data_IF_844793774911
#
_entry.id   IF_844793774911
#
_cell.length_a   1.000
_cell.length_b   1.000
_cell.length_c   1.000
_cell.angle_alpha   90.00
_cell.angle_beta   90.00
_cell.angle_gamma   90.00
#
_symmetry.space_group_name_H-M   'P 1'
#
loop_
_entity.id
_entity.type
_entity.pdbx_description
1 polymer ?
#
# COMPACT_ATOMS: atom_id res chain seq x y z
N UNK A 1 -49.01 -10.25 -43.04
CA UNK A 1 -49.40 -9.03 -43.65
C UNK A 1 -50.29 -8.01 -43.03
N UNK A 2 -50.87 -7.37 -43.76
CA UNK A 2 -50.05 -6.14 -44.11
C UNK A 2 -50.52 -4.41 -43.29
N UNK A 3 -49.83 -3.19 -43.70
CA UNK A 3 -49.11 -2.28 -44.56
C UNK A 3 -48.04 -1.48 -43.72
N UNK A 4 -47.01 -1.35 -44.17
CA UNK A 4 -46.45 -0.77 -45.29
C UNK A 4 -46.87 0.94 -45.88
N UNK A 5 -45.97 1.44 -46.56
CA UNK A 5 -46.09 3.17 -47.13
C UNK A 5 -46.06 4.57 -46.34
N UNK A 6 -45.06 5.54 -46.74
CA UNK A 6 -44.14 5.83 -47.96
C UNK A 6 -43.54 7.05 -47.33
N UNK A 7 -42.04 6.79 -48.02
CA UNK A 7 -41.18 8.00 -48.70
C UNK A 7 -41.70 8.61 -49.54
N UNK A 8 -40.76 9.70 -49.81
CA UNK A 8 -40.29 10.61 -50.81
C UNK A 8 -39.16 11.69 -50.12
N UNK A 9 -38.01 11.37 -50.79
CA UNK A 9 -36.86 11.76 -51.99
C UNK A 9 -37.51 13.21 -52.45
N UNK A 10 -36.72 14.10 -52.85
CA UNK A 10 -36.38 14.70 -53.74
C UNK A 10 -34.47 14.95 -53.67
N UNK A 11 -33.58 14.52 -54.54
CA UNK A 11 -33.09 14.82 -55.67
C UNK A 11 -32.80 15.78 -56.17
N UNK A 12 -31.19 15.76 -57.16
CA UNK A 12 -30.40 16.46 -57.79
C UNK A 12 -29.20 17.15 -57.33
N UNK A 13 -27.69 16.26 -57.43
CA UNK A 13 -26.98 16.19 -58.61
C UNK A 13 -26.89 17.98 -59.36
N UNK A 14 -25.08 17.82 -59.26
CA UNK A 14 -24.56 18.78 -59.81
C UNK A 14 -22.84 18.07 -59.66
N UNK A 15 -22.89 17.20 -61.21
CA UNK A 15 -21.39 16.51 -61.30
C UNK A 15 -20.95 16.91 -62.54
N UNK A 16 -19.79 18.00 -62.46
CA UNK A 16 -18.23 18.06 -63.80
C UNK A 16 -17.18 18.21 -63.79
N UNK A 17 -16.41 17.41 -63.31
CA UNK A 17 -15.64 16.73 -64.79
C UNK A 17 -14.07 17.57 -65.19
N UNK A 18 -13.62 16.44 -64.23
CA UNK A 18 -11.77 16.36 -65.17
C UNK A 18 -11.13 17.78 -65.73
N UNK A 19 -9.62 17.65 -64.76
CA UNK A 19 -8.45 17.34 -65.76
C UNK A 19 -7.22 17.06 -65.16
N UNK A 20 -6.94 15.64 -66.16
CA UNK A 20 -5.49 15.18 -65.32
C UNK A 20 -4.36 16.01 -66.15
N UNK A 21 -3.69 16.28 -65.92
CA UNK A 21 -1.71 16.27 -67.07
C UNK A 21 -0.63 16.15 -66.03
N UNK A 22 0.18 15.00 -66.70
CA UNK A 22 1.02 14.44 -66.17
C UNK A 22 2.50 15.14 -66.34
N UNK A 23 3.85 15.33 -65.83
CA UNK A 23 4.99 15.71 -66.07
C UNK A 23 5.32 16.58 -66.63
N UNK A 24 6.59 17.25 -66.05
CA UNK A 24 8.05 17.29 -66.56
C UNK A 24 8.64 18.48 -65.54
N UNK A 25 9.86 17.82 -65.04
CA UNK A 25 10.71 18.44 -64.74
C UNK A 25 11.28 19.88 -64.18
N UNK A 26 12.28 19.44 -63.23
CA UNK A 26 13.04 20.87 -62.38
C UNK A 26 13.49 21.17 -61.52
N UNK A 27 14.41 20.34 -60.79
CA UNK A 27 14.73 21.21 -59.27
C UNK A 27 15.64 22.79 -59.96
N UNK A 28 15.72 23.58 -58.93
CA UNK A 28 16.53 24.21 -58.66
C UNK A 28 16.36 24.38 -56.99
N UNK A 29 17.58 24.90 -57.32
CA UNK A 29 18.42 24.63 -55.30
C UNK A 29 17.88 25.64 -54.53
N UNK A 30 18.13 24.69 -52.87
CA UNK A 30 17.45 25.37 -51.76
C UNK A 30 18.47 26.36 -51.46
N UNK A 31 18.45 27.84 -51.53
CA UNK A 31 19.29 28.76 -50.19
C UNK A 31 17.96 28.63 -49.26
N UNK A 32 19.12 27.86 -48.39
CA UNK A 32 18.30 27.85 -46.50
C UNK A 32 18.85 29.50 -46.20
N UNK A 33 17.03 29.96 -45.96
CA UNK A 33 17.49 31.20 -44.49
C UNK A 33 17.44 30.60 -43.71
N UNK A 34 18.48 30.11 -42.74
CA UNK A 34 18.52 30.21 -41.26
C UNK A 34 17.61 30.28 -40.41
N UNK A 35 16.57 29.45 -39.95
CA UNK A 35 15.48 30.42 -39.09
C UNK A 35 16.48 30.82 -37.71
N UNK A 36 16.53 31.74 -36.81
CA UNK A 36 16.66 32.31 -35.46
C UNK A 36 16.06 31.63 -34.93
N UNK A 37 16.46 31.09 -34.30
CA UNK A 37 15.94 29.78 -32.92
C UNK A 37 15.47 31.05 -32.00
N UNK A 38 14.05 30.80 -31.26
CA UNK A 38 13.98 31.33 -30.67
C UNK A 38 15.00 31.19 -29.14
N UNK A 39 15.15 32.31 -28.38
CA UNK A 39 16.07 32.17 -26.93
C UNK A 39 15.30 31.93 -25.52
N UNK A 40 15.29 30.19 -25.69
CA UNK A 40 14.47 29.86 -23.99
C UNK A 40 15.34 30.62 -22.90
N UNK A 41 14.48 30.80 -22.30
CA UNK A 41 15.09 31.07 -21.31
C UNK A 41 16.03 29.87 -20.33
N UNK A 42 17.60 29.90 -19.84
CA UNK A 42 17.72 28.92 -19.19
C UNK A 42 18.02 29.15 -18.20
N UNK A 43 16.76 28.18 -17.58
CA UNK A 43 16.48 27.63 -15.68
C UNK A 43 17.82 27.24 -15.16
N UNK A 44 18.89 28.02 -14.40
CA UNK A 44 19.48 27.00 -13.90
C UNK A 44 19.43 25.95 -13.39
N UNK A 45 19.55 24.47 -13.66
CA UNK A 45 19.41 23.72 -13.47
C UNK A 45 20.36 23.42 -11.96
N UNK A 46 19.53 22.95 -10.89
CA UNK A 46 20.84 22.78 -9.67
C UNK A 46 21.61 21.33 -9.73
N UNK A 47 22.75 21.88 -9.18
CA UNK A 47 23.69 20.51 -9.21
C UNK A 47 22.83 19.53 -8.83
N UNK A 48 22.91 18.04 -9.71
CA UNK A 48 22.63 16.92 -9.30
C UNK A 48 23.98 16.39 -8.49
N UNK A 49 23.27 15.94 -7.06
CA UNK A 49 23.75 15.67 -6.56
C UNK A 49 23.83 13.96 -7.17
N UNK A 50 25.19 13.36 -7.00
CA UNK A 50 25.25 12.58 -7.04
C UNK A 50 24.22 11.17 -6.20
N UNK A 51 23.36 11.23 -6.73
CA UNK A 51 22.73 9.43 -5.67
C UNK A 51 23.87 9.18 -5.81
N UNK A 52 24.12 8.22 -4.68
CA UNK A 52 25.10 7.03 -3.67
C UNK A 52 25.44 6.19 -5.14
N UNK A 53 26.06 5.21 -4.96
CA UNK A 53 26.64 3.70 -5.76
C UNK A 53 25.96 2.66 -6.15
N UNK A 54 25.80 2.72 -7.57
CA UNK A 54 24.40 1.46 -7.97
C UNK A 54 24.26 0.29 -6.86
N UNK A 55 23.64 0.24 -6.37
CA UNK A 55 23.37 -1.09 -5.38
C UNK A 55 23.14 -2.28 -6.34
N UNK A 56 23.47 -3.63 -6.12
CA UNK A 56 23.74 -4.04 -6.54
C UNK A 56 22.44 -4.81 -7.37
N UNK A 57 21.70 -5.36 -8.19
CA UNK A 57 20.61 -5.87 -8.85
C UNK A 57 19.46 -6.87 -8.32
N UNK A 58 20.09 -7.28 -7.17
CA UNK A 58 19.49 -8.19 -6.20
C UNK A 58 19.20 -6.97 -4.73
N UNK A 59 19.60 -6.02 -4.32
CA UNK A 59 19.54 -5.69 -3.17
C UNK A 59 18.85 -4.33 -3.29
N UNK A 60 18.07 -4.49 -4.68
CA UNK A 60 16.38 -3.35 -4.46
C UNK A 60 15.10 -3.76 -4.96
N UNK A 61 15.15 -4.60 -4.93
CA UNK A 61 13.56 -5.36 -5.94
C UNK A 61 12.58 -5.97 -4.92
N UNK A 62 11.73 -5.63 -4.79
CA UNK A 62 10.41 -5.81 -3.35
C UNK A 62 10.45 -7.56 -3.74
N UNK A 63 10.09 -8.04 -2.70
CA UNK A 63 9.94 -9.49 -2.55
C UNK A 63 8.41 -9.47 -2.71
N UNK A 64 8.19 -10.78 -3.94
CA UNK A 64 6.45 -10.38 -3.99
C UNK A 64 6.61 -11.76 -4.12
N UNK A 65 5.45 -12.71 -3.48
CA UNK A 65 4.88 -14.17 -3.39
C UNK A 65 3.65 -14.19 -3.58
N UNK A 66 3.13 -15.23 -4.16
CA UNK A 66 1.27 -15.77 -4.22
C UNK A 66 1.66 -17.10 -3.82
N UNK A 67 0.64 -17.39 -2.87
CA UNK A 67 0.47 -18.20 -2.16
C UNK A 67 -0.49 -19.18 -3.46
N UNK A 68 -0.77 -20.44 -2.57
CA UNK A 68 -1.08 -21.76 -3.64
C UNK A 68 -3.15 -21.82 -3.23
N UNK A 69 -3.96 -21.42 -4.25
CA UNK A 69 -5.21 -21.77 -3.61
C UNK A 69 -5.64 -22.45 -2.97
N UNK A 70 -5.10 -23.56 -2.47
CA UNK A 70 -5.75 -24.74 -1.58
C UNK A 70 -4.95 -23.72 -0.32
N UNK A 71 -3.71 -23.38 -0.44
CA UNK A 71 -3.03 -22.58 0.86
C UNK A 71 -4.18 -21.98 1.60
N UNK A 72 -4.85 -20.04 0.68
CA UNK A 72 -5.83 -19.67 0.93
C UNK A 72 -7.18 -20.37 1.45
N UNK A 73 -7.41 -21.39 0.52
CA UNK A 73 -8.67 -21.83 1.09
C UNK A 73 -8.77 -22.86 2.53
N UNK A 74 -7.28 -23.32 3.07
CA UNK A 74 -7.17 -23.90 4.11
C UNK A 74 -7.36 -22.64 5.26
N UNK A 75 -6.59 -21.77 4.90
CA UNK A 75 -6.53 -20.36 5.80
C UNK A 75 -8.17 -19.98 5.85
N UNK A 76 -8.84 -19.84 4.81
CA UNK A 76 -10.24 -19.51 5.20
C UNK A 76 -11.17 -20.59 6.26
N UNK A 77 -10.72 -21.85 5.83
CA UNK A 77 -11.22 -23.32 6.82
C UNK A 77 -10.43 -22.95 8.10
N UNK A 78 -9.56 -22.56 8.30
CA UNK A 78 -8.86 -22.42 9.47
C UNK A 78 -9.68 -21.97 10.61
N UNK A 79 -9.76 -20.67 10.28
CA UNK A 79 -10.42 -19.10 10.82
C UNK A 79 -11.82 -19.47 11.29
N UNK A 80 -12.22 -20.17 11.93
CA UNK A 80 -13.22 -20.27 13.05
C UNK A 80 -13.51 -18.86 13.68
N UNK A 81 -14.68 -18.72 14.25
CA UNK A 81 -15.67 -17.20 15.20
C UNK A 81 -14.08 -18.21 16.77
N UNK A 82 -14.54 -19.26 17.30
CA UNK A 82 -13.53 -19.85 18.13
C UNK A 82 -12.08 -19.41 18.41
N UNK A 83 -11.21 -19.84 16.71
CA UNK A 83 -10.27 -19.42 16.83
C UNK A 83 -9.84 -17.81 16.99
N UNK A 84 -10.53 -17.25 16.34
CA UNK A 84 -10.68 -15.78 16.08
C UNK A 84 -10.70 -15.02 17.92
N UNK A 85 -11.40 -15.56 18.65
CA UNK A 85 -11.73 -15.21 19.91
C UNK A 85 -10.49 -16.14 20.63
N UNK A 86 -9.98 -17.26 20.19
CA UNK A 86 -8.81 -17.51 21.11
C UNK A 86 -7.81 -16.88 20.56
N UNK A 87 -7.36 -16.10 19.24
CA UNK A 87 -5.77 -15.60 19.16
C UNK A 87 -6.05 -13.61 19.72
N UNK A 88 -7.36 -13.88 20.47
CA UNK A 88 -7.65 -12.31 20.74
C UNK A 88 -7.11 -12.06 22.33
N UNK A 89 -7.35 -13.51 22.66
CA UNK A 89 -7.02 -13.92 24.27
C UNK A 89 -5.78 -13.97 24.79
N UNK A 90 -4.74 -14.86 23.53
CA UNK A 90 -3.62 -14.63 23.60
C UNK A 90 -2.81 -13.83 23.60
N UNK A 91 -3.07 -12.99 22.34
CA UNK A 91 -2.62 -11.40 22.58
C UNK A 91 -2.47 -10.39 23.84
N UNK A 92 -4.57 -10.64 24.18
CA UNK A 92 -4.04 -10.20 25.88
C UNK A 92 -3.65 -9.89 26.26
N UNK A 93 -3.36 -11.92 26.80
CA UNK A 93 -2.25 -12.61 27.99
C UNK A 93 -0.98 -11.95 27.40
N UNK A 94 -0.86 -12.11 26.36
CA UNK A 94 1.18 -11.96 26.26
C UNK A 94 1.05 -10.49 26.17
N UNK A 95 0.29 -9.39 26.00
CA UNK A 95 0.72 -8.31 26.19
C UNK A 95 0.28 -7.77 28.31
N UNK A 96 -0.53 -8.85 28.63
CA UNK A 96 -0.39 -8.49 29.90
C UNK A 96 0.79 -8.99 30.84
N UNK A 97 2.00 -9.36 30.22
CA UNK A 97 2.96 -9.57 30.81
C UNK A 97 3.78 -8.37 30.84
N UNK A 98 4.43 -8.32 31.82
CA UNK A 98 5.52 -7.22 32.17
C UNK A 98 6.33 -6.93 30.95
N UNK A 99 6.29 -5.79 29.93
CA UNK A 99 7.25 -5.67 29.22
C UNK A 99 8.36 -5.09 29.63
N UNK A 100 9.53 -5.85 29.34
CA UNK A 100 10.95 -5.08 29.56
C UNK A 100 11.27 -4.31 28.06
N UNK A 101 10.15 -3.03 27.54
CA UNK A 101 10.26 -2.33 26.24
C UNK A 101 11.31 -1.20 27.09
N UNK A 102 11.98 -0.53 26.21
CA UNK A 102 12.23 1.00 26.03
C UNK A 102 10.89 1.98 25.79
N UNK A 103 11.17 2.31 27.01
CA UNK A 103 9.78 3.86 27.33
C UNK A 103 9.42 4.41 26.15
N UNK A 104 8.33 3.53 25.32
CA UNK A 104 8.02 4.47 23.99
C UNK A 104 7.55 6.34 25.06
N UNK A 105 7.51 6.79 24.02
CA UNK A 105 6.58 8.30 24.31
C UNK A 105 5.37 8.24 24.85
N UNK A 106 4.97 8.28 25.99
CA UNK A 106 4.05 8.19 26.14
C UNK A 106 2.28 8.93 25.38
N UNK A 107 2.10 8.32 24.69
CA UNK A 107 0.47 8.54 23.94
C UNK A 107 -0.42 9.36 24.02
N UNK A 108 -0.63 10.28 24.14
CA UNK A 108 -1.06 11.56 24.83
C UNK A 108 -2.81 11.44 24.88
N UNK A 109 -3.15 10.95 23.90
CA UNK A 109 -4.45 10.51 23.38
C UNK A 109 -4.63 9.24 22.75
N UNK A 110 -5.14 8.55 23.63
CA UNK A 110 -5.45 7.40 23.25
C UNK A 110 -7.26 7.19 23.68
N UNK A 111 -7.84 7.35 22.53
CA UNK A 111 -9.16 6.85 23.01
C UNK A 111 -9.98 6.34 22.06
N UNK A 112 -11.04 4.93 22.63
CA UNK A 112 -12.01 4.24 21.74
C UNK A 112 -12.78 4.76 20.77
N UNK A 113 -12.68 4.38 20.03
CA UNK A 113 -13.43 4.73 18.51
C UNK A 113 -14.34 3.58 17.91
N UNK A 114 -15.39 4.07 17.31
CA UNK A 114 -16.59 2.94 16.39
C UNK A 114 -15.45 2.24 15.59
N UNK A 115 -15.69 1.26 15.22
CA UNK A 115 -15.08 0.18 14.47
C UNK A 115 -14.83 1.09 12.85
N UNK A 116 -13.98 1.55 12.14
CA UNK A 116 -13.91 2.16 10.88
C UNK A 116 -13.97 0.93 10.16
N UNK A 117 -15.07 0.43 8.92
CA UNK A 117 -15.02 -0.62 8.14
C UNK A 117 -13.72 -0.79 7.61
N UNK A 118 -12.92 -0.04 7.08
CA UNK A 118 -11.48 -0.46 6.07
C UNK A 118 -10.22 -0.96 7.08
N UNK A 119 -10.49 -0.44 8.25
CA UNK A 119 -9.81 -0.88 9.50
C UNK A 119 -10.04 -1.92 10.28
N UNK A 120 -8.96 -2.95 10.34
CA UNK A 120 -9.56 -4.32 11.12
C UNK A 120 -8.34 -5.25 11.52
N UNK A 121 -8.22 -6.13 12.17
CA UNK A 121 -7.67 -7.19 12.82
C UNK A 121 -7.12 -8.24 11.79
N UNK A 122 -5.66 -8.38 11.85
CA UNK A 122 -5.11 -9.12 11.15
C UNK A 122 -4.65 -10.54 12.36
N UNK A 123 -4.88 -11.38 11.66
CA UNK A 123 -5.03 -12.70 12.58
C UNK A 123 -3.69 -13.50 11.80
N UNK A 124 -2.79 -14.53 12.77
CA UNK A 124 -2.19 -15.29 11.74
C UNK A 124 -1.27 -16.00 13.15
N UNK A 125 -0.47 -17.36 12.56
CA UNK A 125 0.14 -18.21 13.23
C UNK A 125 1.41 -18.33 13.22
N UNK A 126 1.88 -18.26 14.11
CA UNK A 126 3.56 -18.09 14.50
C UNK A 126 4.49 -19.55 13.86
N UNK A 127 5.44 -19.28 13.93
CA UNK A 127 6.25 -20.53 13.75
C UNK A 127 6.12 -21.71 14.98
N UNK A 128 5.47 -21.10 15.89
CA UNK A 128 5.62 -22.44 17.32
C UNK A 128 4.14 -22.38 17.68
N UNK A 129 3.46 -22.82 16.38
CA UNK A 129 1.82 -22.90 16.85
C UNK A 129 0.96 -21.96 17.58
N UNK A 130 1.68 -20.46 17.76
CA UNK A 130 0.88 -19.72 18.80
C UNK A 130 0.28 -18.56 17.97
N UNK A 131 -1.08 -18.20 18.09
CA UNK A 131 -1.90 -17.04 18.01
C UNK A 131 -1.10 -15.84 18.04
N UNK A 132 -0.84 -14.83 16.78
CA UNK A 132 -0.41 -13.74 16.88
C UNK A 132 -1.75 -12.69 16.52
N UNK A 133 -1.88 -11.35 16.57
CA UNK A 133 -2.60 -10.77 16.43
C UNK A 133 -1.80 -9.23 16.04
N UNK A 134 -2.22 -8.48 14.73
CA UNK A 134 -1.55 -7.21 14.12
C UNK A 134 -2.92 -6.56 13.88
N UNK A 135 -2.79 -5.31 13.22
CA UNK A 135 -3.96 -4.51 12.91
C UNK A 135 -3.16 -4.30 11.49
N UNK A 136 -4.52 -4.21 10.58
CA UNK A 136 -4.19 -3.51 8.83
C UNK A 136 -5.48 -2.72 8.89
N UNK A 137 -5.01 -2.20 7.09
CA UNK A 137 -6.19 -1.46 6.67
C UNK A 137 -6.29 -1.70 5.09
N UNK A 138 -7.57 -1.73 4.73
CA UNK A 138 -7.82 -1.48 3.24
C UNK A 138 -7.16 -0.75 2.54
N UNK A 139 -6.61 -0.54 1.85
CA UNK A 139 -6.24 0.72 0.48
C UNK A 139 -6.53 0.93 -0.74
N UNK A 140 -6.69 2.20 -1.15
CA UNK A 140 -7.28 2.02 -2.71
C UNK A 140 -6.05 1.53 -3.63
N UNK A 141 -6.57 0.55 -4.52
CA UNK A 141 -5.58 -0.26 -5.03
C UNK A 141 -6.72 -0.58 -6.74
N UNK A 142 -6.31 -0.45 -7.76
CA UNK A 142 -6.26 -1.32 -8.84
C UNK A 142 -7.39 -2.53 -8.84
N UNK A 143 -6.80 -3.26 -8.22
CA UNK A 143 -7.52 -4.60 -7.77
C UNK A 143 -8.52 -4.88 -7.15
N UNK A 144 -8.48 -3.49 -5.91
CA UNK A 144 -9.58 -3.21 -5.23
C UNK A 144 -9.49 -4.61 -3.62
N UNK A 145 -8.30 -5.09 -3.87
CA UNK A 145 -8.12 -6.56 -2.74
C UNK A 145 -6.85 -6.02 -1.78
N UNK A 146 -6.63 -4.80 -1.96
CA UNK A 146 -5.15 -4.82 -1.36
C UNK A 146 -5.31 -3.93 0.05
N UNK A 147 -4.48 -4.79 0.94
CA UNK A 147 -4.18 -4.30 2.44
C UNK A 147 -2.94 -3.58 2.85
N UNK A 148 -2.68 -2.98 3.63
CA UNK A 148 -1.42 -2.58 4.19
C UNK A 148 -1.22 -2.66 5.67
N UNK A 149 0.04 -2.98 5.97
CA UNK A 149 0.27 -3.45 6.58
C UNK A 149 1.79 -3.54 7.45
N UNK A 150 2.45 -3.63 8.54
CA UNK A 150 3.64 -3.76 8.99
C UNK A 150 4.18 -5.48 8.34
N UNK A 151 5.80 -5.13 8.05
CA UNK A 151 6.47 -6.06 7.00
C UNK A 151 6.68 -7.43 8.68
N UNK A 152 7.02 -6.95 9.44
CA UNK A 152 7.08 -8.21 10.61
C UNK A 152 5.39 -9.28 10.52
N UNK A 153 4.49 -8.52 10.52
CA UNK A 153 2.87 -9.34 10.34
C UNK A 153 2.96 -10.12 9.93
N UNK A 154 3.95 -10.20 8.47
CA UNK A 154 3.47 -11.11 7.23
C UNK A 154 4.68 -12.16 7.54
N UNK A 155 5.86 -11.34 7.95
CA UNK A 155 7.30 -12.14 8.05
C UNK A 155 8.20 -11.95 9.08
N UNK A 156 8.11 -12.38 10.33
CA UNK A 156 9.03 -11.88 11.57
C UNK A 156 10.65 -12.52 10.98
N UNK A 157 11.70 -11.60 10.39
CA UNK A 157 12.40 -11.63 10.07
C UNK A 157 13.13 -13.52 9.11
N UNK A 158 12.12 -13.69 8.08
CA UNK A 158 12.13 -15.08 7.52
C UNK A 158 11.91 -16.25 7.82
N UNK A 159 10.53 -15.99 9.45
CA UNK A 159 9.62 -16.45 10.00
C UNK A 159 8.09 -16.35 9.10
N UNK A 160 8.02 -16.67 7.52
CA UNK A 160 6.84 -16.57 7.62
C UNK A 160 5.91 -17.01 8.44
N UNK A 161 4.92 -16.20 9.00
CA UNK A 161 3.59 -16.45 9.29
C UNK A 161 2.11 -17.41 8.56
N UNK A 162 1.96 -18.57 8.99
CA UNK A 162 1.00 -19.52 9.22
C UNK A 162 -0.61 -18.46 9.30
N UNK A 163 -1.29 -19.01 7.90
CA UNK A 163 -2.83 -18.89 8.12
C UNK A 163 -3.53 -16.79 7.98
N UNK A 164 -2.46 -16.13 7.45
CA UNK A 164 -2.73 -15.13 7.80
C UNK A 164 -4.28 -14.75 6.95
N UNK A 165 -4.96 -14.23 7.69
CA UNK A 165 -5.95 -13.46 7.43
C UNK A 165 -6.62 -12.01 7.49
N UNK A 166 -7.17 -11.29 7.32
CA UNK A 166 -7.75 -9.85 7.77
C UNK A 166 -8.85 -10.04 7.65
N UNK A 167 -9.36 -9.12 9.03
CA UNK A 167 -10.88 -9.13 9.26
C UNK A 167 -11.23 -8.04 9.73
N UNK A 168 -12.12 -7.08 8.78
CA UNK A 168 -12.53 -5.71 8.86
C UNK A 168 -13.51 -5.29 9.54
N UNK A 169 -13.19 -4.27 10.42
CA UNK A 169 -13.92 -3.70 11.39
C UNK A 169 -14.31 -4.89 12.68
N UNK A 170 -13.27 -5.92 13.24
CA UNK A 170 -13.38 -6.61 14.16
C UNK A 170 -13.98 -5.99 15.13
N UNK A 171 -14.80 -6.57 16.26
CA UNK A 171 -14.94 -5.97 17.48
C UNK A 171 -16.01 -7.12 18.28
N UNK A 172 -15.26 -7.42 19.51
CA UNK A 172 -15.92 -8.48 20.81
C UNK A 172 -16.39 -9.07 19.62
N UNK A 173 -15.54 -10.50 19.36
CA UNK A 173 -16.01 -11.72 18.96
C UNK A 173 -16.62 -11.24 17.23
N UNK A 174 -17.17 -10.39 16.73
CA UNK A 174 -17.72 -9.58 15.75
C UNK A 174 -17.09 -9.54 14.40
N UNK A 175 -17.43 -10.10 13.21
CA UNK A 175 -16.61 -10.15 12.00
C UNK A 175 -17.69 -9.79 10.81
N UNK A 176 -18.05 -8.50 11.08
CA UNK A 176 -19.26 -8.23 10.29
C UNK A 176 -19.19 -8.18 8.50
N UNK A 177 -17.99 -8.48 8.36
CA UNK A 177 -17.15 -8.10 6.89
C UNK A 177 -16.85 -9.90 6.28
N UNK A 178 -16.64 -10.87 7.19
CA UNK A 178 -15.96 -11.83 7.47
C UNK A 178 -14.33 -12.11 7.45
N UNK A 179 -14.03 -13.37 7.04
CA UNK A 179 -12.41 -13.26 6.90
C UNK A 179 -11.97 -13.53 5.70
N UNK A 180 -10.84 -12.30 5.38
CA UNK A 180 -10.23 -12.57 3.98
C UNK A 180 -8.87 -12.73 4.07
N UNK A 181 -8.55 -14.22 3.97
CA UNK A 181 -7.18 -14.67 3.94
C UNK A 181 -6.24 -14.14 3.05
N UNK A 182 -5.13 -14.19 3.26
CA UNK A 182 -4.15 -13.81 2.64
C UNK A 182 -3.66 -14.03 1.12
N UNK A 183 -3.83 -13.91 -0.11
CA UNK A 183 -3.74 -14.38 -1.34
C UNK A 183 -2.11 -14.27 -1.75
N UNK A 184 -1.47 -13.35 -1.54
CA UNK A 184 -0.39 -12.28 -2.17
C UNK A 184 0.34 -11.42 -1.24
N UNK A 185 1.60 -11.37 -1.25
CA UNK A 185 2.20 -9.67 -0.57
C UNK A 185 2.97 -9.62 -1.05
N UNK A 186 3.87 -8.40 -0.88
CA UNK A 186 5.00 -7.53 -1.44
C UNK A 186 5.78 -7.07 -0.13
N UNK A 187 7.06 -7.74 0.22
CA UNK A 187 8.00 -7.14 1.16
C UNK A 187 8.77 -6.00 0.12
N UNK A 188 9.39 -5.20 1.18
CA UNK A 188 10.12 -4.26 0.61
C UNK A 188 11.30 -4.96 0.41
N UNK A 189 12.77 -4.23 -0.56
CA UNK A 189 14.03 -5.18 -0.45
C UNK A 189 14.57 -4.95 0.82
N UNK A 190 14.41 -3.77 1.63
CA UNK A 190 15.14 -3.85 2.42
C UNK A 190 14.93 -4.24 4.00
N UNK A 191 13.56 -4.83 3.99
CA UNK A 191 13.58 -6.18 5.26
C UNK A 191 14.19 -7.45 4.96
N UNK A 192 15.27 -7.38 5.32
CA UNK A 192 16.61 -8.39 5.49
C UNK A 192 17.14 -8.40 7.47
N UNK A 193 16.04 -9.48 7.86
CA UNK A 193 16.51 -10.08 9.08
C UNK A 193 16.82 -9.19 10.28
N UNK A 194 17.22 -7.83 10.42
CA UNK A 194 17.60 -6.69 11.52
C UNK A 194 16.16 -5.47 11.70
N UNK A 195 15.27 -6.00 11.59
CA UNK A 195 14.28 -5.05 12.14
C UNK A 195 14.64 -3.83 11.35
N UNK A 196 15.02 -3.46 10.07
CA UNK A 196 14.62 -2.48 9.75
C UNK A 196 13.57 -1.36 9.40
N UNK A 197 13.37 -0.25 10.69
CA UNK A 197 12.25 0.58 10.54
C UNK A 197 11.56 1.23 9.81
N UNK A 198 12.51 1.37 8.84
CA UNK A 198 12.43 2.25 7.39
C UNK A 198 11.50 1.57 6.18
N UNK A 199 11.98 0.12 6.54
CA UNK A 199 11.11 -0.76 5.71
C UNK A 199 10.38 -1.56 6.55
N UNK A 200 9.36 -1.56 7.47
CA UNK A 200 8.50 -2.23 8.34
C UNK A 200 7.65 -1.91 8.10
N UNK A 201 6.80 -1.94 6.46
CA UNK A 201 5.61 -2.09 5.63
C UNK A 201 5.88 -2.83 4.72
N UNK A 202 4.58 -3.40 4.75
CA UNK A 202 4.40 -4.48 3.72
C UNK A 202 2.72 -4.55 2.93
N UNK A 203 2.33 -4.60 1.95
CA UNK A 203 1.13 -4.62 1.41
C UNK A 203 0.79 -6.01 0.74
N UNK A 204 -0.04 -6.38 0.98
CA UNK A 204 -0.77 -7.66 0.20
C UNK A 204 -2.30 -7.50 -0.10
N UNK A 205 -2.63 -8.62 -0.82
CA UNK A 205 -3.51 -8.87 -1.33
C UNK A 205 -4.49 -9.93 -0.78
N UNK A 206 -5.69 -9.85 -0.50
CA UNK A 206 -6.91 -11.21 -0.07
C UNK A 206 -7.38 -11.91 -1.05
N UNK A 207 -8.23 -13.08 -0.60
CA UNK A 207 -9.39 -13.58 -0.71
C UNK A 207 -10.52 -13.11 -0.94
N UNK A 208 -11.12 -12.93 -1.63
CA UNK A 208 -12.77 -12.96 -1.17
C UNK A 208 -13.58 -13.96 -1.17
N UNK A 209 -14.14 -13.76 -0.16
CA UNK A 209 -15.44 -15.03 0.62
C UNK A 209 -16.18 -14.78 -0.09
N UNK A 210 -16.93 -13.29 -0.69
CA UNK A 210 -18.21 -13.24 -1.50
C UNK A 210 -17.92 -12.68 -3.07
N UNK A 211 -16.89 -12.63 -3.22
CA UNK A 211 -16.87 -12.77 -4.89
C UNK A 211 -16.87 -11.22 -5.02
N UNK A 212 -17.17 -10.44 -4.22
CA UNK A 212 -17.05 -8.72 -4.22
C UNK A 212 -15.50 -8.58 -4.01
N UNK A 213 -15.17 -7.26 -4.41
CA UNK A 213 -13.73 -6.84 -3.54
C UNK A 213 -13.77 -6.38 -2.46
N UNK A 214 -12.59 -6.40 -2.02
CA UNK A 214 -12.66 -5.62 -0.32
C UNK A 214 -12.88 -4.36 -0.76
N UNK A 215 -12.30 -3.86 -1.24
CA UNK A 215 -12.58 -2.24 -1.62
C UNK A 215 -14.84 -1.44 -1.75
N UNK A 216 -14.95 -2.37 -2.48
CA UNK A 216 -16.52 -2.44 -2.76
C UNK A 216 -17.48 -2.82 -1.50
N UNK A 217 -16.72 -3.61 -0.38
CA UNK A 217 -17.17 -4.34 0.55
C UNK A 217 -16.86 -3.32 1.78
N UNK A 218 -15.72 -2.36 1.85
CA UNK A 218 -15.68 -2.10 3.17
C UNK A 218 -15.26 -0.32 3.49
N UNK A 219 -15.22 0.24 1.70
CA UNK A 219 -14.16 1.16 1.42
C UNK A 219 -13.03 0.66 1.08
N UNK A 220 -12.07 1.72 1.29
CA UNK A 220 -10.53 1.48 1.72
C UNK A 220 -9.78 3.10 1.59
N UNK A 221 -9.01 3.09 2.70
CA UNK A 221 -7.88 4.41 2.04
C UNK A 221 -7.23 4.90 1.73
N UNK A 222 -6.94 6.39 1.16
CA UNK A 222 -5.86 6.93 0.12
C UNK A 222 -4.71 6.22 0.74
N UNK A 223 -3.69 6.26 -0.20
CA UNK A 223 -1.96 5.99 0.19
C UNK A 223 -1.20 7.59 -0.27
N UNK A 224 -0.58 7.91 0.34
CA UNK A 224 0.10 8.89 0.26
C UNK A 224 1.76 8.66 0.17
N UNK A 225 2.45 8.92 -0.83
CA UNK A 225 4.31 8.67 -0.42
C UNK A 225 4.58 9.83 -0.89
N UNK A 226 5.97 10.05 -0.12
CA UNK A 226 6.72 11.57 -0.41
C UNK A 226 6.69 12.23 0.25
N UNK A 227 5.48 12.22 1.06
CA UNK A 227 5.44 13.25 1.98
C UNK A 227 5.95 14.04 2.81
N UNK A 228 6.48 15.67 2.83
CA UNK A 228 7.52 16.20 3.55
C UNK A 228 6.72 15.80 4.49
N UNK A 229 7.33 15.79 6.04
CA UNK A 229 6.97 15.79 7.73
C UNK A 229 6.81 16.72 8.11
N UNK A 230 5.84 17.87 7.58
CA UNK A 230 5.27 19.33 8.11
C UNK A 230 3.91 18.92 8.95
N UNK A 231 3.16 17.48 8.31
CA UNK A 231 1.77 17.49 8.47
C UNK A 231 1.99 16.16 9.47
N UNK A 232 0.66 16.45 10.25
CA UNK A 232 0.29 15.25 11.37
C UNK A 232 -0.70 14.32 10.49
N UNK A 233 -0.32 12.94 10.41
CA UNK A 233 -1.07 12.01 10.20
C UNK A 233 -1.83 11.51 11.27
N UNK A 234 -3.08 11.33 11.04
CA UNK A 234 -4.02 10.45 12.63
C UNK A 234 -3.18 8.64 12.23
N UNK A 235 -2.83 7.93 13.52
CA UNK A 235 -3.08 6.89 13.07
C UNK A 235 -3.82 6.15 14.00
N UNK A 236 -4.38 5.09 13.41
CA UNK A 236 -5.42 3.81 13.79
C UNK A 236 -4.96 3.13 14.09
N UNK A 237 -5.25 2.18 14.89
CA UNK A 237 -4.96 0.59 14.54
C UNK A 237 -5.62 0.14 16.33
N UNK A 238 -5.64 -1.19 16.70
CA UNK A 238 -5.92 -1.74 17.65
C UNK A 238 -5.41 -1.67 18.62
N UNK A 239 -4.70 -0.95 19.32
CA UNK A 239 -4.26 -0.73 20.88
C UNK A 239 -4.60 -1.03 21.92
N UNK A 240 -5.37 -2.14 22.26
CA UNK A 240 -5.52 -2.13 23.90
C UNK A 240 -6.30 -3.43 24.19
N UNK A 241 -5.46 -4.31 23.60
CA UNK A 241 -5.56 -5.83 23.60
C UNK A 241 -6.32 -6.57 25.31
N UNK A 242 -5.64 -5.35 26.48
CA UNK A 242 -5.90 -6.37 27.41
C UNK A 242 -7.43 -6.14 28.36
N UNK A 243 -8.03 -5.67 27.44
CA UNK A 243 -9.57 -5.38 27.78
C UNK A 243 -10.60 -5.44 26.91
N UNK A 244 -9.81 -5.12 25.44
CA UNK A 244 -10.75 -4.35 24.48
C UNK A 244 -10.31 -4.94 22.74
N UNK A 245 -10.96 -5.63 22.15
CA UNK A 245 -11.14 -5.81 20.62
C UNK A 245 -10.98 -4.84 20.23
N UNK A 246 -11.01 -3.65 20.40
CA UNK A 246 -11.68 -2.64 19.78
C UNK A 246 -10.49 -1.24 19.19
N UNK A 247 -10.75 -0.76 18.08
CA UNK A 247 -9.88 0.27 17.13
C UNK A 247 -9.48 1.30 18.13
N UNK A 248 -8.29 1.82 18.29
CA UNK A 248 -8.13 2.71 19.65
C UNK A 248 -6.93 3.40 18.76
N UNK A 249 -7.42 4.53 18.13
CA UNK A 249 -6.50 5.78 17.54
C UNK A 249 -5.70 6.20 18.74
N UNK A 250 -4.45 6.82 18.28
CA UNK A 250 -3.35 7.07 18.80
C UNK A 250 -2.66 8.86 18.20
N UNK A 251 -2.41 9.18 18.83
CA UNK A 251 -1.45 10.68 18.07
C UNK A 251 -0.51 10.87 19.08
N UNK A 252 0.80 10.72 18.02
CA UNK A 252 2.02 10.81 18.77
C UNK A 252 2.30 12.42 18.16
N UNK A 253 3.20 13.22 18.28
CA UNK A 253 4.07 14.13 18.07
C UNK A 253 5.57 13.59 17.03
N UNK A 254 5.24 13.63 15.81
CA UNK A 254 6.59 13.22 15.43
C UNK A 254 7.83 14.10 15.63
N UNK A 255 9.03 13.89 16.85
CA UNK A 255 10.03 14.52 16.99
C UNK A 255 10.89 14.63 15.74
N UNK A 256 11.85 15.49 15.65
CA UNK A 256 13.03 15.65 14.94
C UNK A 256 13.81 14.80 15.91
N UNK A 257 14.66 14.08 15.47
CA UNK A 257 15.88 13.54 15.95
C UNK A 257 16.52 14.54 16.09
N UNK A 258 17.28 15.07 17.65
CA UNK A 258 18.30 15.89 17.33
C UNK A 258 19.64 15.34 16.68
N UNK A 259 20.25 16.19 16.04
CA UNK A 259 21.78 15.94 15.75
C UNK A 259 22.46 14.96 16.21
N UNK A 260 23.11 14.17 16.17
CA UNK A 260 23.75 13.47 16.96
C UNK A 260 25.02 14.09 16.99
N UNK A 261 25.42 14.62 18.46
CA UNK A 261 26.32 15.43 18.99
C UNK A 261 27.54 14.43 18.36
N UNK A 262 28.30 15.10 17.37
CA UNK A 262 29.86 14.41 16.92
C UNK A 262 30.46 14.48 18.31
N UNK A 263 31.25 13.54 19.12
CA UNK A 263 32.27 13.24 20.30
C UNK A 263 33.23 14.55 19.83
N UNK A 264 33.44 15.69 20.73
CA UNK A 264 34.02 16.71 20.44
C UNK A 264 35.57 15.74 20.75
N UNK A 265 36.34 16.14 19.51
CA UNK A 265 37.75 16.23 19.25
C UNK A 265 38.38 17.00 20.21
N UNK A 266 38.81 16.03 21.11
CA UNK A 266 39.87 16.49 22.19
C UNK A 266 41.20 17.45 21.71
N UNK A 267 41.14 18.72 22.06
CA UNK A 267 42.40 19.20 21.15
C UNK A 267 43.22 18.93 22.55
N UNK A 268 45.03 18.97 21.72
CA UNK A 268 45.94 18.82 22.34
C UNK A 268 46.62 19.32 23.47
N UNK A 269 46.71 19.70 24.62
CA UNK A 269 47.38 20.06 26.01
C UNK A 269 48.55 21.10 25.37
N UNK A 270 49.08 22.28 25.81
CA UNK A 270 50.08 22.59 25.53
C UNK A 270 51.65 22.14 25.70
#
# INVERSE_FOLDING_TARGET
MPRSARSARHALAAVMLAAAVALLGGAPGAWAHAPVAPVVPVVPVAPVVPVGDPVSPDAGRPRVVALAADEVAATAAFWTPARLGAADRATAEAMAQPATSLAAAPVRHAARVAPVPHVGRMYMVNADDTFQTCSANAVVSGNGLTVATAAHCIDDFGAFHAHIAFVPAYEDGRAPFGTWPLASYVLPAGWTGAHPPASDTAFFTVSSPTGRTLAVTVGASPVLFGERTTSRPPSTGIRDFRRSTTSTPCSAGARRRPPLRRPDRASPAP
#
